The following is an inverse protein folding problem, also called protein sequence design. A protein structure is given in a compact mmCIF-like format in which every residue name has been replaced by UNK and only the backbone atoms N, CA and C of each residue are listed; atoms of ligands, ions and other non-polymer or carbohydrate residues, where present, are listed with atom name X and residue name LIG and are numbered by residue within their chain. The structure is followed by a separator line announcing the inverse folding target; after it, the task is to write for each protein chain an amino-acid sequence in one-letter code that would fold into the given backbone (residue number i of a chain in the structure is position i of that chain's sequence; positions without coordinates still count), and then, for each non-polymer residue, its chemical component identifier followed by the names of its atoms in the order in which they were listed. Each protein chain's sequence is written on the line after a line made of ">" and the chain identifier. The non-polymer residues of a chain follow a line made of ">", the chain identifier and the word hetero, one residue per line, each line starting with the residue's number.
data_IF_015712068884
#
_entry.id   IF_015712068884
#
_cell.length_a   1.000
_cell.length_b   1.000
_cell.length_c   1.000
_cell.angle_alpha   90.00
_cell.angle_beta   90.00
_cell.angle_gamma   90.00
#
_symmetry.space_group_name_H-M   'P 1'
#
loop_
_entity.id
_entity.type
_entity.pdbx_description
1 polymer ?
#
# COMPACT_ATOMS: atom_id res chain seq x y z
N UNK A 1 -19.30 52.10 -31.32
CA UNK A 1 -20.19 51.01 -30.68
C UNK A 1 -19.15 49.42 -30.84
N UNK A 2 -18.95 49.38 -31.97
CA UNK A 2 -18.96 48.41 -32.25
C UNK A 2 -17.40 47.70 -31.31
N UNK A 3 -16.23 48.52 -31.82
CA UNK A 3 -15.07 48.26 -30.53
C UNK A 3 -15.31 48.08 -29.29
N UNK A 4 -16.25 48.48 -29.03
CA UNK A 4 -16.59 48.49 -27.56
C UNK A 4 -17.52 46.93 -26.88
N UNK A 5 -18.14 46.50 -27.93
CA UNK A 5 -18.77 44.80 -27.73
C UNK A 5 -17.68 43.96 -28.21
N UNK A 6 -16.75 44.70 -29.05
CA UNK A 6 -16.00 43.32 -29.26
C UNK A 6 -14.36 43.20 -27.89
N UNK A 7 -14.56 44.22 -27.24
CA UNK A 7 -13.74 44.29 -25.97
C UNK A 7 -14.71 43.16 -24.79
N UNK A 8 -15.63 43.46 -24.76
CA UNK A 8 -16.90 42.86 -23.83
C UNK A 8 -16.98 41.40 -24.31
N UNK A 9 -16.96 41.11 -25.31
CA UNK A 9 -17.18 40.05 -26.08
C UNK A 9 -15.57 39.10 -25.41
N UNK A 10 -14.57 39.45 -25.79
CA UNK A 10 -13.18 39.17 -25.21
C UNK A 10 -12.78 39.17 -23.66
N UNK A 11 -13.41 39.64 -23.49
CA UNK A 11 -13.24 39.52 -21.79
C UNK A 11 -13.95 38.47 -20.93
N UNK A 12 -15.52 38.49 -21.84
CA UNK A 12 -16.50 37.29 -21.23
C UNK A 12 -15.71 36.15 -21.58
N UNK A 13 -14.99 35.71 -22.91
CA UNK A 13 -14.91 34.54 -23.29
C UNK A 13 -13.58 34.40 -22.68
N UNK A 14 -12.77 35.39 -22.39
CA UNK A 14 -11.25 34.63 -21.31
C UNK A 14 -11.90 34.20 -20.33
N UNK A 15 -12.70 35.36 -19.37
CA UNK A 15 -13.17 34.81 -18.10
C UNK A 15 -14.10 33.21 -18.51
N UNK A 16 -14.89 32.87 -19.63
CA UNK A 16 -15.32 31.80 -19.59
C UNK A 16 -14.19 30.40 -19.76
N UNK A 17 -12.90 30.88 -20.42
CA UNK A 17 -11.83 29.62 -20.45
C UNK A 17 -11.19 29.63 -19.28
N UNK A 18 -10.87 30.77 -18.29
CA UNK A 18 -10.05 30.47 -17.45
C UNK A 18 -11.63 29.70 -16.01
N UNK A 19 -12.38 30.02 -16.18
CA UNK A 19 -13.25 29.85 -15.26
C UNK A 19 -13.64 27.77 -15.97
N UNK A 20 -13.29 27.60 -16.92
CA UNK A 20 -13.74 25.98 -17.29
C UNK A 20 -12.10 25.29 -16.88
N UNK A 21 -10.64 26.22 -16.96
CA UNK A 21 -9.39 25.35 -16.55
C UNK A 21 -9.20 25.49 -15.32
N UNK A 22 -10.26 25.83 -14.24
CA UNK A 22 -10.19 25.87 -13.10
C UNK A 22 -10.90 24.69 -12.50
N UNK A 23 -12.04 24.60 -13.09
CA UNK A 23 -12.90 23.18 -12.55
C UNK A 23 -12.61 22.07 -13.30
N UNK A 24 -11.28 22.06 -14.38
CA UNK A 24 -10.95 20.74 -14.40
C UNK A 24 -9.61 20.03 -13.37
N UNK A 25 -9.01 21.45 -12.60
CA UNK A 25 -7.83 20.81 -12.13
C UNK A 25 -8.33 20.31 -10.40
N UNK A 26 -9.68 20.40 -9.83
CA UNK A 26 -9.79 20.06 -8.86
C UNK A 26 -10.89 18.64 -9.02
N UNK A 27 -10.81 17.95 -10.19
CA UNK A 27 -11.49 16.44 -9.65
C UNK A 27 -10.30 15.50 -10.08
N UNK A 28 -9.24 15.98 -9.94
CA UNK A 28 -7.70 15.19 -9.59
C UNK A 28 -7.09 14.31 -8.33
N UNK A 29 -7.88 15.35 -7.23
CA UNK A 29 -8.00 14.71 -6.23
C UNK A 29 -8.16 13.13 -5.93
N UNK A 30 -7.02 12.78 -5.61
CA UNK A 30 -7.15 11.32 -5.19
C UNK A 30 -8.12 10.67 -3.90
N UNK A 31 -9.64 10.38 -3.91
CA UNK A 31 -10.41 9.95 -2.84
C UNK A 31 -9.17 9.10 -1.38
N UNK A 32 -8.91 10.47 -0.59
CA UNK A 32 -8.01 9.71 0.81
C UNK A 32 -8.82 8.58 1.38
N UNK A 33 -9.09 7.55 0.70
CA UNK A 33 -8.95 6.02 1.73
C UNK A 33 -9.15 6.20 3.23
N UNK A 34 -9.44 7.10 3.97
CA UNK A 34 -9.75 6.80 5.25
C UNK A 34 -9.97 5.25 5.64
N UNK A 35 -8.54 4.63 6.15
CA UNK A 35 -8.86 3.28 6.67
C UNK A 35 -9.42 3.43 8.22
N UNK A 36 -11.17 3.46 7.83
CA UNK A 36 -12.02 3.61 8.74
C UNK A 36 -12.69 2.08 8.43
N UNK A 37 -11.87 1.52 9.24
CA UNK A 37 -12.10 -0.05 9.90
C UNK A 37 -11.90 0.12 11.18
N UNK A 38 -13.42 0.25 12.01
CA UNK A 38 -13.66 0.25 12.92
C UNK A 38 -12.88 -0.92 13.81
N UNK A 39 -12.13 -0.81 15.18
CA UNK A 39 -11.37 -2.01 15.79
C UNK A 39 -12.40 -2.92 15.75
N UNK A 40 -11.33 -4.15 15.26
CA UNK A 40 -12.84 -5.71 14.97
C UNK A 40 -11.93 -6.72 15.68
N UNK A 41 -12.33 -7.54 16.53
CA UNK A 41 -12.09 -8.83 16.91
C UNK A 41 -11.90 -10.13 15.81
N UNK A 42 -11.04 -10.98 15.78
CA UNK A 42 -11.13 -12.24 14.95
C UNK A 42 -10.15 -12.98 16.05
N UNK A 43 -11.07 -14.71 15.68
CA UNK A 43 -9.94 -15.71 16.01
C UNK A 43 -9.20 -15.91 14.96
N UNK A 44 -7.93 -16.10 14.59
CA UNK A 44 -6.44 -16.13 14.07
C UNK A 44 -6.40 -17.57 14.41
N UNK A 45 -6.05 -18.26 13.41
CA UNK A 45 -4.80 -19.30 13.66
C UNK A 45 -3.20 -18.77 13.41
N UNK A 46 -2.77 -18.92 14.94
CA UNK A 46 -1.21 -18.45 14.67
C UNK A 46 -0.48 -19.71 14.67
N UNK A 47 0.69 -19.39 13.03
CA UNK A 47 1.81 -20.57 13.52
C UNK A 47 3.08 -19.68 13.63
N UNK A 48 4.38 -20.36 14.25
CA UNK A 48 5.61 -19.81 14.50
C UNK A 48 6.63 -20.57 13.08
N UNK A 49 7.51 -19.85 12.61
CA UNK A 49 8.61 -19.94 11.81
C UNK A 49 9.72 -19.26 12.57
N UNK A 50 10.80 -20.29 12.25
CA UNK A 50 12.40 -19.67 12.74
C UNK A 50 13.23 -20.17 11.57
N UNK A 51 14.71 -19.02 11.88
CA UNK A 51 15.73 -19.33 11.46
C UNK A 51 16.62 -20.18 12.17
N UNK A 52 16.62 -21.76 11.32
CA UNK A 52 17.45 -22.88 11.99
C UNK A 52 18.70 -22.36 11.50
N UNK A 53 19.41 -22.72 12.90
CA UNK A 53 21.43 -22.67 12.74
C UNK A 53 22.02 -24.08 12.92
N UNK A 54 23.25 -24.03 12.30
CA UNK A 54 23.95 -25.14 12.07
C UNK A 54 24.18 -25.88 13.56
N UNK A 55 23.95 -27.02 13.53
CA UNK A 55 24.22 -27.97 15.00
C UNK A 55 23.36 -27.79 15.85
N UNK A 56 22.18 -27.53 15.69
CA UNK A 56 21.34 -27.43 16.72
C UNK A 56 20.36 -28.55 17.44
N UNK A 57 20.39 -29.26 18.28
CA UNK A 57 19.62 -29.92 18.60
C UNK A 57 18.72 -30.90 17.92
N UNK A 58 17.80 -30.42 17.62
CA UNK A 58 16.37 -30.80 16.85
C UNK A 58 16.46 -30.04 16.01
N UNK A 59 15.91 -30.35 15.11
CA UNK A 59 15.02 -30.04 13.65
C UNK A 59 13.92 -30.49 13.42
N UNK A 60 12.80 -29.51 13.46
CA UNK A 60 11.28 -29.89 12.95
C UNK A 60 11.51 -30.88 11.67
N UNK A 61 12.10 -30.94 10.52
CA UNK A 61 12.07 -31.78 9.67
C UNK A 61 13.28 -32.61 9.84
N UNK A 62 14.51 -32.75 10.97
CA UNK A 62 15.10 -34.00 10.28
C UNK A 62 16.64 -33.14 10.06
N UNK A 63 16.57 -31.95 9.72
CA UNK A 63 17.54 -31.44 8.92
C UNK A 63 17.70 -30.11 8.79
N UNK A 64 19.07 -29.32 9.20
CA UNK A 64 19.28 -27.86 8.43
C UNK A 64 18.53 -27.43 7.26
N UNK A 65 18.71 -28.07 6.14
CA UNK A 65 18.41 -27.60 4.99
C UNK A 65 16.74 -28.40 4.72
N UNK A 66 16.22 -29.18 5.42
CA UNK A 66 14.86 -29.00 5.26
C UNK A 66 14.45 -28.13 6.40
N UNK A 67 14.67 -27.50 7.29
CA UNK A 67 13.74 -26.63 7.95
C UNK A 67 14.52 -24.95 7.12
N UNK A 68 15.42 -25.00 6.54
CA UNK A 68 15.72 -24.20 5.96
C UNK A 68 14.81 -23.37 4.77
N UNK A 69 14.35 -24.73 4.28
CA UNK A 69 13.49 -24.82 2.83
C UNK A 69 12.38 -24.70 3.38
N UNK A 70 11.58 -25.36 4.32
CA UNK A 70 10.33 -24.89 5.25
C UNK A 70 9.91 -23.71 5.69
N UNK A 71 11.28 -23.11 6.63
CA UNK A 71 10.64 -21.73 7.15
C UNK A 71 10.94 -20.29 6.09
N UNK A 72 11.99 -20.58 4.99
CA UNK A 72 12.69 -19.94 4.37
C UNK A 72 13.89 -19.42 4.65
N UNK A 73 15.14 -19.03 4.57
CA UNK A 73 15.89 -18.97 5.16
C UNK A 73 15.89 -17.47 6.01
N UNK A 74 14.63 -17.19 6.41
CA UNK A 74 14.54 -16.04 7.71
C UNK A 74 14.79 -14.79 7.14
N UNK A 75 15.64 -14.20 5.65
CA UNK A 75 15.88 -13.40 5.60
C UNK A 75 15.19 -12.26 5.09
N UNK A 76 13.95 -12.47 4.32
CA UNK A 76 13.32 -11.57 3.65
C UNK A 76 11.59 -11.72 3.71
N UNK A 77 10.44 -10.81 3.67
CA UNK A 77 9.50 -10.95 4.05
C UNK A 77 8.47 -11.33 2.59
N UNK A 78 7.69 -12.00 1.84
CA UNK A 78 7.23 -11.89 0.84
C UNK A 78 7.19 -10.64 -0.09
N UNK A 79 7.51 -9.57 0.76
CA UNK A 79 7.32 -8.14 -0.05
C UNK A 79 8.69 -7.83 -0.26
N UNK A 80 9.92 -8.70 0.04
CA UNK A 80 11.29 -8.47 0.27
C UNK A 80 11.95 -7.69 1.38
N UNK A 81 11.04 -7.06 2.30
CA UNK A 81 11.64 -6.37 3.61
C UNK A 81 11.95 -7.19 4.51
N UNK A 82 13.18 -7.13 4.94
CA UNK A 82 14.43 -7.97 5.92
C UNK A 82 13.34 -8.55 7.27
N UNK A 83 13.39 -9.30 7.27
CA UNK A 83 12.86 -9.71 8.69
C UNK A 83 13.64 -8.86 10.22
N UNK A 84 12.74 -8.75 10.76
CA UNK A 84 12.92 -7.99 12.39
C UNK A 84 11.99 -8.67 13.23
N UNK A 85 12.38 -8.46 14.70
CA UNK A 85 11.93 -9.08 15.69
C UNK A 85 10.31 -8.27 15.58
N UNK A 86 9.30 -8.71 15.41
CA UNK A 86 7.68 -8.42 15.72
C UNK A 86 6.79 -8.36 14.46
N UNK A 87 8.11 -8.54 13.28
CA UNK A 87 7.30 -8.98 12.26
C UNK A 87 6.46 -10.08 12.24
N UNK A 88 4.81 -10.19 11.85
CA UNK A 88 4.24 -11.09 11.45
C UNK A 88 3.52 -11.20 10.04
N UNK A 89 4.20 -12.41 9.14
CA UNK A 89 3.58 -12.82 7.91
C UNK A 89 2.14 -13.39 7.92
N UNK A 90 1.60 -12.75 6.89
CA UNK A 90 0.15 -12.43 6.88
C UNK A 90 -0.02 -12.96 5.36
N UNK A 91 -1.32 -14.00 5.27
CA UNK A 91 -2.12 -13.86 3.57
C UNK A 91 -2.26 -12.34 2.92
N UNK A 92 -2.02 -12.35 1.62
CA UNK A 92 -2.00 -11.19 0.83
C UNK A 92 -3.61 -10.44 1.10
N UNK A 93 -4.50 -11.18 1.69
CA UNK A 93 -5.86 -10.81 1.61
C UNK A 93 -5.75 -10.57 3.69
N UNK A 94 -5.04 -10.29 3.96
CA UNK A 94 -5.05 -9.86 5.39
C UNK A 94 -5.02 -8.46 5.29
N UNK A 95 -6.06 -7.70 5.67
CA UNK A 95 -6.02 -6.47 5.89
C UNK A 95 -5.22 -5.14 6.58
#
# INVERSE_FOLDING_TARGET
>A
MKKAAQKITAVILTSLIFFSSFAFATSAFAKEESLSQKPFQRKLVITGYYSPIPGQLRYVRGSLEADRRLNGNGTNGADGTQVYRGMIAAPKNYP
#
